data_IF_944224963210
#
_entry.id   IF_944224963210
#
_cell.length_a   1.000
_cell.length_b   1.000
_cell.length_c   1.000
_cell.angle_alpha   90.00
_cell.angle_beta   90.00
_cell.angle_gamma   90.00
#
_symmetry.space_group_name_H-M   'P 1'
#
loop_
_entity.id
_entity.type
_entity.pdbx_description
1 polymer ?
#
# COMPACT_ATOMS: atom_id res chain seq x y z
N UNK A 1 -17.17 66.52 44.71
CA UNK A 1 -18.22 65.61 44.84
C UNK A 1 -18.33 64.28 44.45
N UNK A 2 -18.38 63.54 45.47
CA UNK A 2 -18.67 61.63 45.35
C UNK A 2 -17.09 60.82 44.58
N UNK A 3 -16.76 59.63 45.10
CA UNK A 3 -16.95 59.27 46.58
C UNK A 3 -15.95 58.21 46.87
N UNK A 4 -14.65 57.94 47.57
CA UNK A 4 -14.01 56.42 48.14
C UNK A 4 -15.10 56.04 48.62
N UNK A 5 -14.64 54.33 48.38
CA UNK A 5 -15.51 53.36 48.93
C UNK A 5 -13.80 51.87 49.22
N UNK A 6 -13.68 51.52 50.31
CA UNK A 6 -12.49 50.76 50.52
C UNK A 6 -12.76 49.51 50.68
N UNK A 7 -11.90 48.57 50.08
CA UNK A 7 -12.22 47.19 49.73
C UNK A 7 -12.78 46.05 50.60
N UNK A 8 -12.36 44.89 50.25
CA UNK A 8 -13.05 43.69 50.89
C UNK A 8 -12.17 42.46 50.67
N UNK A 9 -10.93 41.86 51.29
CA UNK A 9 -10.11 40.38 51.21
C UNK A 9 -11.00 39.72 51.41
N UNK A 10 -11.26 38.42 50.95
CA UNK A 10 -12.45 37.30 51.00
C UNK A 10 -11.65 36.55 50.44
N UNK A 11 -11.16 35.54 51.51
CA UNK A 11 -10.15 34.41 51.51
C UNK A 11 -11.40 33.47 50.86
N UNK A 12 -11.52 32.17 49.94
CA UNK A 12 -12.24 31.14 49.39
C UNK A 12 -11.25 30.07 49.47
N UNK A 13 -11.38 28.86 50.30
CA UNK A 13 -10.67 27.66 50.47
C UNK A 13 -11.01 27.16 49.53
N UNK A 14 -9.87 26.27 48.64
CA UNK A 14 -10.47 25.15 47.98
C UNK A 14 -10.51 23.94 49.10
N UNK A 15 -11.48 23.18 48.46
CA UNK A 15 -11.03 21.94 48.73
C UNK A 15 -11.22 20.77 47.67
N UNK A 16 -10.25 20.42 47.27
CA UNK A 16 -9.35 19.71 46.97
C UNK A 16 -10.34 18.41 46.56
N UNK A 17 -11.02 17.91 45.35
CA UNK A 17 -11.99 16.80 44.96
C UNK A 17 -11.70 16.17 43.84
N UNK A 18 -10.53 15.18 43.33
CA UNK A 18 -10.75 13.81 42.73
C UNK A 18 -11.35 14.67 40.89
N UNK A 19 -10.08 14.78 40.59
CA UNK A 19 -9.97 14.14 38.92
C UNK A 19 -9.91 13.00 39.17
N UNK A 20 -11.00 11.90 39.05
CA UNK A 20 -11.01 10.60 38.95
C UNK A 20 -10.67 11.02 37.55
N UNK A 21 -8.87 10.34 36.94
CA UNK A 21 -8.29 10.08 36.12
C UNK A 21 -8.91 8.83 35.17
N UNK A 22 -10.04 8.96 34.77
CA UNK A 22 -10.68 8.32 34.24
C UNK A 22 -9.57 8.30 32.59
N UNK A 23 -7.90 7.47 33.00
CA UNK A 23 -7.95 6.98 31.97
C UNK A 23 -8.73 5.71 31.30
N UNK A 24 -9.95 6.05 30.74
CA UNK A 24 -10.04 4.86 30.48
C UNK A 24 -8.68 4.49 28.90
N UNK A 25 -8.11 3.49 29.76
CA UNK A 25 -7.15 3.00 28.95
C UNK A 25 -7.81 2.24 27.51
N UNK A 26 -8.19 3.00 26.38
CA UNK A 26 -8.55 2.05 25.27
C UNK A 26 -7.11 1.79 24.84
N UNK A 27 -6.98 0.38 25.72
CA UNK A 27 -5.78 -0.60 24.99
C UNK A 27 -6.63 -1.04 24.21
N UNK A 28 -6.17 -0.39 22.42
CA UNK A 28 -6.47 -0.38 21.35
C UNK A 28 -5.70 -1.77 21.67
N UNK A 29 -6.82 -2.91 21.26
CA UNK A 29 -5.80 -4.21 20.99
C UNK A 29 -4.86 -4.51 19.77
N UNK A 30 -3.93 -4.34 20.19
CA UNK A 30 -2.81 -4.31 19.12
C UNK A 30 -2.74 -5.78 18.90
N UNK A 31 -3.76 -6.29 18.09
CA UNK A 31 -3.48 -7.83 17.51
C UNK A 31 -2.61 -7.56 16.34
N UNK A 32 -1.98 -8.63 16.07
CA UNK A 32 -0.95 -8.55 14.92
C UNK A 32 -1.84 -7.80 13.51
N UNK A 33 -1.02 -6.70 13.32
CA UNK A 33 -1.92 -5.93 11.67
C UNK A 33 -1.82 -7.34 10.82
N UNK A 34 -3.17 -7.25 10.72
CA UNK A 34 -3.96 -8.39 9.82
C UNK A 34 -3.42 -7.92 8.58
N UNK A 35 -2.38 -8.94 7.33
CA UNK A 35 -2.38 -8.56 6.50
C UNK A 35 -3.49 -9.09 5.41
N UNK A 36 -3.79 -8.00 5.06
CA UNK A 36 -4.81 -8.23 4.02
C UNK A 36 -4.94 -8.17 2.40
N UNK A 37 -4.64 -9.58 1.64
CA UNK A 37 -4.28 -9.60 0.54
C UNK A 37 -5.54 -10.35 0.01
N UNK A 38 -6.66 -9.94 -1.00
CA UNK A 38 -7.43 -10.75 -1.28
C UNK A 38 -7.26 -10.28 -3.25
N UNK A 39 -6.38 -10.31 -3.77
CA UNK A 39 -6.33 -10.02 -4.69
C UNK A 39 -6.94 -10.72 -5.87
N UNK A 40 -8.04 -10.02 -6.57
CA UNK A 40 -8.53 -10.67 -8.16
C UNK A 40 -8.22 -11.02 -9.43
N UNK A 41 -7.42 -12.08 -10.28
CA UNK A 41 -6.76 -12.20 -11.30
C UNK A 41 -7.48 -11.89 -12.13
N UNK A 42 -6.88 -11.00 -12.83
CA UNK A 42 -7.40 -10.46 -14.83
C UNK A 42 -6.94 -10.91 -15.38
N UNK A 43 -7.94 -12.02 -15.61
CA UNK A 43 -8.28 -13.06 -16.98
C UNK A 43 -8.51 -12.33 -18.50
N UNK A 44 -8.14 -12.94 -19.41
CA UNK A 44 -8.35 -11.75 -20.78
C UNK A 44 -10.22 -12.06 -21.34
N UNK A 45 -11.04 -12.37 -20.08
CA UNK A 45 -12.41 -12.01 -20.25
C UNK A 45 -12.33 -11.16 -19.80
N UNK A 46 -13.90 -10.07 -19.73
CA UNK A 46 -14.64 -9.08 -18.63
C UNK A 46 -14.51 -10.14 -17.42
N UNK A 47 -13.86 -8.76 -16.38
CA UNK A 47 -14.38 -9.18 -15.00
C UNK A 47 -14.41 -7.58 -14.27
N UNK A 48 -15.83 -8.36 -13.48
CA UNK A 48 -16.25 -6.78 -12.80
C UNK A 48 -15.83 -7.59 -11.56
N UNK A 49 -15.29 -6.39 -10.59
CA UNK A 49 -14.40 -6.44 -9.36
C UNK A 49 -15.32 -5.29 -8.50
N UNK A 50 -16.09 -5.57 -7.49
CA UNK A 50 -16.94 -4.74 -6.47
C UNK A 50 -15.74 -4.79 -5.44
N UNK A 51 -15.87 -3.49 -5.00
CA UNK A 51 -15.35 -2.76 -3.90
C UNK A 51 -16.20 -3.21 -2.54
N UNK A 52 -15.30 -3.30 -1.69
CA UNK A 52 -15.61 -4.13 -0.36
C UNK A 52 -17.15 -3.52 0.50
N UNK A 53 -17.68 -2.07 0.03
CA UNK A 53 -18.39 -1.58 0.25
C UNK A 53 -19.93 -1.22 -0.85
N UNK A 54 -19.03 -2.16 -1.73
CA UNK A 54 -20.40 -2.79 -2.77
C UNK A 54 -21.04 -1.18 -3.27
N UNK A 55 -20.40 -0.31 -3.31
CA UNK A 55 -20.86 1.21 -4.16
C UNK A 55 -20.13 1.74 -5.03
N UNK A 56 -19.52 1.16 -5.59
CA UNK A 56 -18.14 1.20 -6.68
C UNK A 56 -17.73 -0.34 -7.17
N UNK A 57 -17.56 -0.43 -8.41
CA UNK A 57 -16.52 -1.53 -8.95
C UNK A 57 -15.62 -0.90 -9.80
N UNK A 58 -14.95 -1.26 -9.73
CA UNK A 58 -13.77 -1.71 -11.37
C UNK A 58 -14.04 -2.80 -12.57
N UNK A 59 -14.30 -2.37 -13.75
CA UNK A 59 -14.36 -3.66 -14.44
C UNK A 59 -13.64 -3.49 -15.59
N UNK A 60 -12.81 -4.81 -15.75
CA UNK A 60 -12.00 -5.03 -16.78
C UNK A 60 -12.32 -5.58 -17.78
N UNK A 61 -12.49 -5.71 -19.47
CA UNK A 61 -12.65 -6.55 -20.11
C UNK A 61 -12.47 -6.35 -21.47
N UNK A 62 -12.22 -7.40 -22.12
CA UNK A 62 -12.87 -7.40 -23.39
C UNK A 62 -11.33 -8.57 -24.27
N UNK A 63 -11.18 -9.03 -25.07
CA UNK A 63 -10.00 -9.57 -25.59
C UNK A 63 -9.34 -8.94 -26.18
N UNK A 64 -10.17 -8.07 -27.05
CA UNK A 64 -9.51 -6.79 -27.82
C UNK A 64 -9.79 -5.50 -27.68
N UNK A 65 -9.96 -5.39 -25.43
CA UNK A 65 -10.16 -4.22 -25.44
C UNK A 65 -9.80 -4.43 -23.95
N UNK A 66 -8.32 -3.99 -23.59
CA UNK A 66 -8.25 -4.67 -22.42
C UNK A 66 -8.15 -3.28 -21.09
N UNK A 67 -9.03 -2.47 -21.51
CA UNK A 67 -8.99 -1.19 -20.71
C UNK A 67 -9.51 -1.69 -19.01
N UNK A 68 -9.41 -0.86 -18.18
CA UNK A 68 -9.40 -1.18 -16.85
C UNK A 68 -10.35 -0.02 -16.71
N UNK A 69 -12.03 0.08 -16.38
CA UNK A 69 -12.73 1.03 -16.42
C UNK A 69 -13.39 1.11 -14.56
N UNK A 70 -12.83 2.78 -14.09
CA UNK A 70 -13.63 2.42 -12.63
C UNK A 70 -15.40 2.88 -13.07
N UNK A 71 -16.25 2.36 -12.15
CA UNK A 71 -17.82 2.96 -12.33
C UNK A 71 -18.39 3.37 -10.21
N UNK A 72 -18.21 4.31 -10.36
CA UNK A 72 -19.24 4.74 -9.30
C UNK A 72 -20.81 4.62 -9.41
N UNK A 73 -21.54 3.58 -9.76
CA UNK A 73 -22.68 4.05 -9.40
C UNK A 73 -22.94 3.56 -11.56
N UNK A 74 -24.25 3.69 -12.00
CA UNK A 74 -24.94 3.13 -12.99
C UNK A 74 -24.40 4.55 -14.36
N UNK A 75 -24.38 5.47 -14.17
CA UNK A 75 -23.93 6.37 -15.01
C UNK A 75 -22.77 6.87 -14.90
N UNK A 76 -21.55 6.78 -13.80
CA UNK A 76 -20.17 7.36 -14.35
C UNK A 76 -19.22 5.71 -14.39
N UNK A 77 -18.70 6.20 -15.54
CA UNK A 77 -17.54 5.71 -15.68
C UNK A 77 -16.35 6.15 -16.03
N UNK A 78 -15.15 5.44 -16.09
CA UNK A 78 -14.20 6.65 -16.07
C UNK A 78 -12.85 5.57 -16.58
N UNK A 79 -12.35 5.85 -17.78
CA UNK A 79 -11.38 5.18 -18.36
C UNK A 79 -9.78 5.31 -17.13
N UNK A 80 -9.24 4.29 -16.59
CA UNK A 80 -8.10 4.04 -16.32
C UNK A 80 -6.89 3.73 -16.97
N UNK A 81 -6.71 3.92 -18.24
CA UNK A 81 -6.01 3.36 -18.87
C UNK A 81 -5.67 1.34 -19.31
N UNK A 82 -4.98 1.04 -20.00
CA UNK A 82 -4.78 0.06 -20.14
C UNK A 82 -3.73 -1.17 -19.33
N UNK A 83 -3.61 -2.10 -19.01
CA UNK A 83 -3.20 -3.01 -17.94
C UNK A 83 -3.19 -4.54 -19.52
N UNK A 84 -1.97 -5.31 -18.69
CA UNK A 84 -1.54 -6.60 -18.95
C UNK A 84 -2.89 -7.53 -18.66
N UNK A 85 -3.28 -8.33 -19.37
CA UNK A 85 -3.43 -9.95 -18.81
C UNK A 85 -2.52 -10.39 -18.07
N UNK A 86 -3.39 -11.29 -17.19
CA UNK A 86 -2.89 -11.85 -15.83
C UNK A 86 -2.43 -10.73 -15.13
N UNK A 87 -2.45 -9.89 -14.88
CA UNK A 87 -2.79 -8.51 -13.83
C UNK A 87 -3.21 -9.06 -12.14
N UNK A 88 -3.33 -8.92 -11.76
CA UNK A 88 -3.70 -8.85 -10.39
C UNK A 88 -4.64 -7.50 -9.80
N UNK A 89 -5.75 -7.16 -9.08
CA UNK A 89 -5.86 -6.26 -8.56
C UNK A 89 -6.78 -6.90 -6.90
N UNK A 90 -6.22 -5.75 -6.37
CA UNK A 90 -7.05 -5.87 -4.44
C UNK A 90 -7.75 -4.59 -4.33
N UNK A 91 -8.80 -4.20 -3.99
CA UNK A 91 -9.23 -3.40 -3.07
C UNK A 91 -8.45 -3.04 -1.44
N UNK A 92 -8.26 -1.72 -1.12
CA UNK A 92 -8.04 -1.12 0.18
C UNK A 92 -9.49 -1.35 1.31
N UNK A 93 -9.47 -2.29 2.00
CA UNK A 93 -10.39 -2.56 2.98
C UNK A 93 -11.95 -1.18 3.50
N UNK A 94 -11.09 0.02 2.95
CA UNK A 94 -11.70 1.04 3.58
C UNK A 94 -12.37 1.53 2.08
N UNK A 95 -12.00 1.25 0.80
CA UNK A 95 -12.97 1.38 -0.47
C UNK A 95 -12.42 2.58 -1.06
N UNK A 96 -10.93 3.15 -0.53
CA UNK A 96 -10.90 4.44 -0.81
C UNK A 96 -9.11 4.69 -2.27
N UNK A 97 -9.25 3.38 -2.12
CA UNK A 97 -7.67 2.78 -3.20
C UNK A 97 -8.26 1.42 -3.01
N UNK A 98 -7.58 0.79 -4.50
CA UNK A 98 -6.94 0.05 -4.98
C UNK A 98 -5.54 -0.40 -6.17
N UNK A 99 -5.12 -1.47 -5.61
CA UNK A 99 -3.69 -1.55 -6.52
C UNK A 99 -4.15 -2.46 -7.47
N UNK A 100 -2.81 -2.46 -8.75
CA UNK A 100 -2.77 -3.08 -9.81
C UNK A 100 -1.38 -3.40 -9.66
N UNK A 101 -1.11 -4.73 -9.55
CA UNK A 101 0.06 -5.23 -9.85
C UNK A 101 0.41 -5.83 -11.31
N UNK A 102 0.50 -4.93 -12.27
CA UNK A 102 0.47 -5.28 -13.83
C UNK A 102 1.51 -5.99 -14.03
N UNK A 103 1.09 -6.78 -14.96
CA UNK A 103 2.18 -7.99 -15.50
C UNK A 103 3.29 -6.96 -16.44
N UNK A 104 3.05 -6.08 -17.11
CA UNK A 104 3.52 -5.72 -18.43
C UNK A 104 3.76 -5.99 -19.76
N UNK A 105 4.67 -5.77 -20.54
CA UNK A 105 5.07 -6.66 -21.52
C UNK A 105 6.27 -7.54 -21.77
N UNK A 106 6.59 -7.31 -20.58
CA UNK A 106 8.20 -7.90 -20.01
C UNK A 106 8.79 -8.14 -18.39
N UNK A 107 8.67 -9.35 -18.34
CA UNK A 107 9.30 -9.88 -17.33
C UNK A 107 9.33 -9.43 -15.64
N UNK A 108 8.17 -8.38 -15.54
CA UNK A 108 8.40 -8.04 -13.92
C UNK A 108 6.76 -7.05 -13.86
N UNK A 109 6.29 -7.49 -12.66
CA UNK A 109 5.25 -6.33 -12.13
C UNK A 109 5.59 -5.31 -11.85
N UNK A 110 4.61 -4.27 -12.12
CA UNK A 110 4.45 -2.49 -11.75
C UNK A 110 3.27 -2.57 -11.29
N UNK A 111 3.27 -1.92 -10.11
CA UNK A 111 2.88 -1.69 -8.91
C UNK A 111 1.72 -0.44 -9.11
N UNK A 112 0.83 -0.49 -9.88
CA UNK A 112 -0.02 0.30 -10.10
C UNK A 112 -1.51 0.53 -9.02
N UNK A 113 -1.00 2.43 -8.64
CA UNK A 113 -2.03 2.47 -6.94
C UNK A 113 -3.17 3.32 -7.72
N UNK A 114 -4.93 3.69 -7.64
CA UNK A 114 -5.47 4.73 -7.73
C UNK A 114 -5.67 4.86 -6.41
N UNK A 115 -6.14 6.24 -6.21
CA UNK A 115 -6.85 6.50 -4.51
C UNK A 115 -8.15 7.68 -5.16
N UNK A 116 -9.07 7.28 -4.48
CA UNK A 116 -10.39 7.56 -4.46
C UNK A 116 -10.93 8.69 -3.77
N UNK A 117 -10.21 9.94 -4.42
CA UNK A 117 -11.21 11.25 -3.48
C UNK A 117 -12.07 11.68 -3.19
N UNK A 118 -12.85 12.62 -2.97
CA UNK A 118 -14.15 13.24 -2.70
C UNK A 118 -14.81 13.62 -4.45
N UNK A 119 -16.01 13.61 -4.34
CA UNK A 119 -16.62 13.74 -5.47
C UNK A 119 -16.74 12.88 -6.37
N UNK A 120 -15.90 11.44 -5.99
CA UNK A 120 -15.36 10.27 -6.97
C UNK A 120 -14.57 10.47 -8.20
N UNK A 121 -13.73 11.54 -7.98
CA UNK A 121 -12.55 11.59 -8.66
C UNK A 121 -11.54 10.48 -8.18
N UNK A 122 -10.87 9.89 -9.57
CA UNK A 122 -10.07 9.08 -9.76
C UNK A 122 -8.65 9.48 -9.96
N UNK A 123 -7.52 8.99 -9.61
CA UNK A 123 -6.38 9.05 -10.08
C UNK A 123 -5.62 8.41 -9.75
N UNK A 124 -4.88 7.89 -10.65
CA UNK A 124 -3.27 7.07 -10.27
C UNK A 124 -1.90 7.53 -9.45
N UNK A 125 -1.76 7.15 -8.65
CA UNK A 125 -0.89 7.80 -7.64
C UNK A 125 0.62 6.92 -7.48
N UNK A 126 1.40 8.00 -7.99
CA UNK A 126 2.98 7.28 -8.44
C UNK A 126 3.74 7.08 -6.95
N UNK A 127 3.45 7.85 -5.84
CA UNK A 127 3.94 7.80 -4.72
C UNK A 127 4.37 6.28 -3.89
N UNK A 128 3.54 5.97 -3.59
CA UNK A 128 4.36 4.29 -2.82
C UNK A 128 5.29 3.84 -3.38
N UNK A 129 4.96 3.75 -5.16
CA UNK A 129 5.80 2.60 -5.72
C UNK A 129 7.40 3.70 -5.68
N UNK A 130 7.44 4.94 -5.64
CA UNK A 130 8.88 5.62 -5.81
C UNK A 130 9.26 5.52 -4.24
N UNK A 131 8.92 5.21 -3.18
CA UNK A 131 9.27 5.83 -2.49
C UNK A 131 9.70 3.99 -1.99
N UNK A 132 8.85 3.25 -2.45
CA UNK A 132 9.34 1.86 -2.38
C UNK A 132 10.54 1.18 -3.58
N UNK A 133 10.63 1.95 -4.31
CA UNK A 133 11.87 2.22 -5.26
C UNK A 133 13.23 2.70 -4.78
N UNK A 134 13.10 3.65 -4.19
CA UNK A 134 14.08 4.58 -3.14
C UNK A 134 14.60 4.05 -2.23
N UNK A 135 13.45 3.27 -1.54
CA UNK A 135 14.44 2.46 -0.34
C UNK A 135 15.45 1.21 -0.91
N UNK A 136 15.18 0.17 -2.23
CA UNK A 136 16.01 -0.73 -2.22
C UNK A 136 17.42 0.27 -2.90
N UNK A 137 16.83 1.17 -3.72
CA UNK A 137 17.93 2.26 -4.27
C UNK A 137 19.07 2.56 -3.09
N UNK A 138 18.27 3.11 -2.13
CA UNK A 138 19.44 3.54 -0.53
C UNK A 138 20.12 2.67 -0.29
N UNK A 139 19.46 1.35 -0.03
CA UNK A 139 20.01 0.13 0.67
C UNK A 139 21.48 -0.25 -0.42
N UNK A 140 21.16 -0.36 -1.88
CA UNK A 140 22.38 -0.56 -2.37
C UNK A 140 23.13 0.46 -3.30
N UNK A 141 23.07 1.67 -2.31
CA UNK A 141 23.81 3.22 -2.69
C UNK A 141 23.62 3.37 -4.18
N UNK A 142 22.20 3.38 -4.73
CA UNK A 142 22.36 3.84 -5.93
C UNK A 142 22.17 5.30 -6.02
N UNK A 143 22.50 6.56 -6.79
CA UNK A 143 22.99 7.97 -6.90
C UNK A 143 21.64 8.28 -7.67
N UNK A 144 21.24 7.21 -9.11
CA UNK A 144 19.68 7.78 -9.04
C UNK A 144 18.79 6.65 -10.02
N UNK A 145 18.00 5.82 -9.02
CA UNK A 145 16.97 5.10 -9.58
C UNK A 145 16.28 5.12 -10.72
N UNK A 146 16.49 4.67 -12.05
CA UNK A 146 15.67 4.45 -12.62
C UNK A 146 14.65 3.63 -12.77
N UNK A 147 13.31 3.94 -12.29
CA UNK A 147 12.06 2.88 -11.98
C UNK A 147 12.02 1.68 -13.39
N UNK A 148 12.72 1.79 -14.49
CA UNK A 148 12.78 0.74 -14.89
C UNK A 148 13.64 -0.30 -15.05
N UNK A 149 14.76 0.31 -14.25
CA UNK A 149 15.59 -1.18 -13.37
C UNK A 149 14.98 -1.92 -11.99
N UNK A 150 13.76 -1.85 -11.78
CA UNK A 150 13.39 -1.79 -10.86
C UNK A 150 11.92 -2.50 -10.88
N UNK A 151 11.79 -3.75 -10.42
CA UNK A 151 9.93 -4.42 -9.82
C UNK A 151 9.37 -4.15 -9.08
N UNK A 152 8.30 -4.05 -8.78
CA UNK A 152 7.52 -3.62 -7.85
C UNK A 152 6.08 -4.26 -7.76
N UNK A 153 5.70 -4.95 -6.75
CA UNK A 153 4.76 -5.92 -6.52
C UNK A 153 4.18 -5.32 -4.97
N UNK A 154 2.89 -4.90 -5.10
CA UNK A 154 1.47 -5.20 -3.76
C UNK A 154 2.01 -6.82 -3.03
N UNK A 155 1.76 -6.70 -2.05
CA UNK A 155 1.56 -8.06 -1.41
C UNK A 155 0.62 -7.77 -0.51
N UNK A 156 -0.03 -6.51 -0.48
CA UNK A 156 -1.46 -6.44 1.01
C UNK A 156 -1.62 -5.30 1.50
N UNK A 157 -2.35 -5.15 1.76
CA UNK A 157 -2.90 -3.86 2.83
C UNK A 157 -3.00 -4.25 4.41
N UNK A 158 -2.02 -3.35 4.70
CA UNK A 158 -2.29 -3.31 6.61
C UNK A 158 -3.11 -1.95 6.72
N UNK A 159 -3.21 -2.31 7.84
CA UNK A 159 -4.31 -0.61 9.20
C UNK A 159 -5.07 -0.49 8.47
N UNK A 160 -6.19 -1.29 7.85
CA UNK A 160 -7.41 -0.98 6.61
C UNK A 160 -7.29 -0.15 5.59
N UNK A 161 -6.16 -0.40 4.98
CA UNK A 161 -5.95 0.01 3.43
C UNK A 161 -4.94 1.41 3.89
N UNK A 162 -4.88 2.05 5.03
CA UNK A 162 -3.70 2.96 5.44
C UNK A 162 -2.20 2.68 5.11
N UNK A 163 -1.94 1.62 4.71
CA UNK A 163 -0.56 0.56 4.86
C UNK A 163 -0.37 0.25 3.67
N UNK A 164 0.72 0.17 2.67
CA UNK A 164 0.53 -0.91 1.72
C UNK A 164 1.96 -1.73 1.97
N UNK A 165 2.02 -3.56 1.88
CA UNK A 165 3.16 -3.92 2.30
C UNK A 165 3.71 -4.15 0.59
N UNK A 166 5.01 -3.43 -0.17
CA UNK A 166 5.44 -3.70 -1.46
C UNK A 166 7.23 -4.30 -1.72
N UNK A 167 6.80 -4.98 -2.23
CA UNK A 167 7.91 -5.88 -2.55
C UNK A 167 8.72 -5.12 -4.30
N UNK A 168 10.05 -4.86 -3.72
CA UNK A 168 10.57 -4.27 -5.08
C UNK A 168 11.52 -5.10 -5.10
N UNK A 169 12.27 -5.63 -6.19
CA UNK A 169 13.38 -6.24 -6.90
C UNK A 169 13.96 -5.36 -7.60
N UNK A 170 15.17 -5.85 -8.05
CA UNK A 170 16.42 -5.28 -9.28
C UNK A 170 14.74 -6.06 -10.52
N UNK A 171 15.12 -4.99 -11.79
CA UNK A 171 15.16 -5.79 -13.53
C UNK A 171 16.73 -6.18 -13.57
N UNK A 172 16.79 -6.92 -14.85
CA UNK A 172 18.34 -7.24 -15.22
C UNK A 172 18.83 -6.37 -15.73
N UNK A 173 18.61 -5.13 -15.66
CA UNK A 173 19.67 -3.94 -16.21
C UNK A 173 19.34 -3.18 -15.08
N UNK A 174 20.35 -2.44 -13.99
CA UNK A 174 20.56 -1.69 -13.17
C UNK A 174 22.04 -1.20 -13.33
N UNK A 175 22.05 0.25 -13.21
CA UNK A 175 23.68 1.02 -13.14
C UNK A 175 23.71 1.48 -11.50
N UNK A 176 23.75 0.11 -11.23
CA UNK A 176 23.88 0.46 -9.53
C UNK A 176 25.56 -0.45 -9.28
N UNK A 177 26.54 -0.01 -8.26
CA UNK A 177 27.84 -0.35 -8.17
C UNK A 177 27.38 -1.75 -7.78
N UNK A 178 28.67 -2.76 -8.12
CA UNK A 178 28.13 -4.42 -7.92
C UNK A 178 28.44 -4.80 -6.95
N UNK A 179 29.44 -3.95 -5.39
CA UNK A 179 29.45 -4.76 -4.54
C UNK A 179 28.05 -4.61 -2.94
N UNK A 180 27.23 -3.73 -3.27
CA UNK A 180 26.20 -4.19 -2.05
C UNK A 180 24.30 -4.94 -3.30
N UNK A 181 24.60 -5.84 -3.04
CA UNK A 181 23.56 -6.76 -3.89
C UNK A 181 22.43 -7.30 -2.85
N UNK A 182 21.75 -5.95 -2.21
CA UNK A 182 19.95 -6.34 -1.76
C UNK A 182 19.29 -6.76 -2.80
N UNK A 183 19.27 -8.08 -3.15
CA UNK A 183 18.27 -7.92 -4.07
C UNK A 183 16.72 -7.62 -4.27
N UNK A 184 16.27 -7.86 -3.34
CA UNK A 184 14.70 -7.24 -2.63
C UNK A 184 14.84 -7.14 -1.66
N UNK A 185 13.83 -5.83 -1.13
CA UNK A 185 13.39 -5.23 0.18
C UNK A 185 11.64 -5.54 -0.29
N UNK A 186 10.96 -5.78 0.97
CA UNK A 186 9.98 -5.52 1.57
C UNK A 186 9.61 -4.15 2.61
N UNK A 187 8.88 -3.18 1.92
CA UNK A 187 8.46 -2.24 2.64
C UNK A 187 7.01 -1.73 2.87
N UNK A 188 6.73 -1.28 4.09
CA UNK A 188 5.59 -1.15 4.79
C UNK A 188 5.22 0.41 4.55
N UNK A 189 4.37 0.84 3.97
CA UNK A 189 4.73 2.69 3.06
C UNK A 189 3.02 2.77 3.59
N UNK A 190 2.90 3.85 3.98
CA UNK A 190 1.82 4.92 4.21
C UNK A 190 1.12 5.18 2.97
N UNK A 191 -0.06 4.84 2.09
CA UNK A 191 -0.62 4.75 0.98
C UNK A 191 -0.86 6.39 0.73
N UNK A 192 -1.14 7.09 1.87
CA UNK A 192 -1.10 8.95 1.58
C UNK A 192 -0.17 9.49 1.05
N UNK A 193 1.14 9.34 2.04
CA UNK A 193 1.87 10.17 1.84
C UNK A 193 3.17 9.86 1.09
N UNK A 194 3.41 7.95 1.30
CA UNK A 194 4.57 7.55 1.08
C UNK A 194 5.29 7.42 1.79
N UNK A 195 5.55 7.81 3.03
CA UNK A 195 6.14 7.43 4.40
C UNK A 195 6.67 6.44 4.06
N UNK A 196 7.98 5.67 4.30
CA UNK A 196 7.86 4.45 4.06
C UNK A 196 8.51 4.52 6.24
N UNK A 197 7.15 3.41 6.75
CA UNK A 197 7.13 2.94 8.25
C UNK A 197 8.66 1.92 8.27
N UNK A 198 8.72 1.30 7.99
CA UNK A 198 9.78 0.06 7.92
C UNK A 198 9.99 -0.71 6.56
N UNK A 199 11.33 -0.98 6.26
CA UNK A 199 11.78 -1.60 5.17
C UNK A 199 12.72 -3.05 5.53
N UNK A 200 12.26 -4.29 5.16
CA UNK A 200 13.05 -5.21 5.50
C UNK A 200 13.30 -6.18 4.53
N UNK A 201 14.74 -7.20 4.37
CA UNK A 201 15.10 -7.67 3.57
C UNK A 201 14.06 -8.65 3.67
N UNK A 202 13.63 -9.35 2.32
CA UNK A 202 12.46 -9.93 1.97
C UNK A 202 12.34 -11.41 2.89
N UNK A 203 13.62 -11.88 3.76
CA UNK A 203 13.39 -13.30 4.75
C UNK A 203 13.10 -12.63 5.66
N UNK A 204 13.86 -11.47 6.32
CA UNK A 204 13.01 -10.97 7.73
C UNK A 204 11.69 -10.22 7.69
N UNK A 205 11.28 -9.93 6.82
CA UNK A 205 10.01 -9.42 6.44
C UNK A 205 8.90 -10.39 6.74
N UNK A 206 9.06 -11.68 5.98
CA UNK A 206 8.42 -13.11 6.35
C UNK A 206 8.27 -13.42 7.94
N UNK A 207 9.53 -13.35 8.32
CA UNK A 207 9.43 -13.47 9.91
C UNK A 207 8.66 -12.60 10.52
N UNK A 208 8.75 -11.41 10.11
CA UNK A 208 8.15 -10.02 11.11
C UNK A 208 6.89 -9.97 10.70
N UNK A 209 6.27 -10.34 9.40
CA UNK A 209 4.73 -10.22 8.94
C UNK A 209 4.71 -11.38 8.39
N UNK A 210 4.27 -12.53 9.32
CA UNK A 210 3.95 -14.13 8.67
C UNK A 210 2.41 -13.61 7.80
N UNK A 211 1.72 -13.02 7.38
CA UNK A 211 0.26 -13.29 6.35
C UNK A 211 0.75 -12.51 5.52
N UNK A 212 2.31 -12.18 4.59
CA UNK A 212 2.76 -11.91 3.45
C UNK A 212 2.28 -12.63 2.61
N UNK A 213 1.83 -13.06 1.61
CA UNK A 213 1.63 -13.82 0.50
C UNK A 213 2.81 -14.22 0.25
N UNK A 214 3.66 -15.80 -0.40
CA UNK A 214 4.62 -15.69 -0.73
C UNK A 214 4.64 -15.81 -2.36
N UNK A 215 5.83 -14.96 -2.76
CA UNK A 215 5.90 -14.78 -4.04
C UNK A 215 6.05 -16.01 -4.68
N UNK A 216 5.25 -16.61 -5.55
CA UNK A 216 4.90 -17.45 -6.16
C UNK A 216 6.21 -18.08 -6.75
N UNK A 217 7.15 -16.99 -6.97
CA UNK A 217 8.98 -17.11 -8.08
C UNK A 217 9.47 -18.12 -7.06
N UNK A 218 9.54 -18.52 -5.86
CA UNK A 218 10.05 -19.16 -4.91
C UNK A 218 9.47 -20.51 -5.28
N UNK A 219 8.51 -20.91 -5.74
CA UNK A 219 8.12 -22.12 -6.23
C UNK A 219 8.52 -23.08 -7.50
N UNK A 220 9.25 -22.37 -8.39
CA UNK A 220 9.64 -22.17 -9.63
C UNK A 220 11.03 -22.07 -9.60
N UNK A 221 11.70 -21.85 -8.93
CA UNK A 221 13.07 -21.38 -8.96
C UNK A 221 13.79 -23.07 -8.44
N UNK A 222 13.55 -23.75 -7.25
CA UNK A 222 13.70 -24.93 -6.40
C UNK A 222 13.66 -26.04 -7.24
N UNK A 223 12.82 -26.27 -8.22
CA UNK A 223 12.19 -27.36 -8.94
C UNK A 223 13.25 -26.97 -10.50
N UNK A 224 14.65 -26.19 -10.86
CA UNK A 224 15.02 -26.19 -11.83
C UNK A 224 16.47 -26.58 -11.12
N UNK A 225 16.95 -26.85 -9.43
CA UNK A 225 18.57 -26.98 -9.55
C UNK A 225 18.50 -28.97 -8.96
N UNK A 226 17.83 -29.35 -8.74
CA UNK A 226 17.66 -30.88 -8.30
C UNK A 226 17.81 -31.59 -9.84
N UNK A 227 18.08 -31.06 -11.24
CA UNK A 227 17.31 -31.77 -12.45
C UNK A 227 19.00 -31.56 -12.67
N UNK A 228 20.34 -32.13 -12.20
CA UNK A 228 21.14 -32.83 -13.03
C UNK A 228 22.83 -33.40 -11.97
N UNK A 229 22.86 -34.27 -12.10
CA UNK A 229 23.14 -35.28 -13.55
C UNK A 229 22.28 -35.85 -13.62
#
# INVERSE_FOLDING_TARGET
MTQTRPGRVGFALAPALLFALGLSACTGQGGPDRIQSNPVRLDVLPLTIASPSRDRSVIYGGQDDPQLTYSAGFMKRVGLGTISASSTLSWAPDSRSFYVNDSGNAEGSELRLWRIGGRRAIAESPVVRHAAIQQLALRNRCASPDRMEYTTTALGWGEGGRTLYVLTGWHRQVNCPPETRVEAVVSRIDVLTGKVEQTLPTDDARLAWPGLPLAESELTSTAQSDAAP
#
